data_IF_854111782534
#
_entry.id   IF_854111782534
#
_cell.length_a   1.000
_cell.length_b   1.000
_cell.length_c   1.000
_cell.angle_alpha   90.00
_cell.angle_beta   90.00
_cell.angle_gamma   90.00
#
_symmetry.space_group_name_H-M   'P 1'
#
loop_
_entity.id
_entity.type
_entity.pdbx_description
1 polymer ?
#
# COMPACT_ATOMS: atom_id res chain seq x y z
N UNK A 1 7.26 -17.87 -10.32
CA UNK A 1 6.62 -16.63 -9.29
C UNK A 1 5.15 -16.76 -9.41
N UNK A 2 4.77 -17.64 -8.24
CA UNK A 2 3.69 -18.26 -7.80
C UNK A 2 2.90 -17.01 -6.81
N UNK A 3 1.82 -16.30 -7.38
CA UNK A 3 1.51 -15.34 -6.21
C UNK A 3 0.62 -16.12 -5.25
N UNK A 4 0.53 -15.52 -4.09
CA UNK A 4 -0.83 -16.28 -2.73
C UNK A 4 -0.93 -14.91 -2.47
N UNK A 5 -2.78 -14.89 -2.74
CA UNK A 5 -3.27 -13.79 -1.79
C UNK A 5 -3.36 -14.22 -0.70
N UNK A 6 -3.02 -13.45 0.69
CA UNK A 6 -3.38 -13.40 1.97
C UNK A 6 -4.56 -12.61 2.17
N UNK A 7 -5.85 -13.24 2.22
CA UNK A 7 -7.58 -12.86 2.32
C UNK A 7 -7.78 -13.19 3.52
N UNK A 8 -7.55 -12.96 4.47
CA UNK A 8 -8.18 -13.27 5.84
C UNK A 8 -9.11 -11.92 6.08
N UNK A 9 -10.06 -11.90 5.96
CA UNK A 9 -11.20 -10.97 6.92
C UNK A 9 -12.11 -10.22 6.04
N UNK A 10 -13.22 -10.64 5.74
CA UNK A 10 -14.48 -10.74 5.58
C UNK A 10 -15.48 -11.86 5.08
N UNK A 11 -16.56 -12.59 5.88
CA UNK A 11 -17.26 -13.37 5.53
C UNK A 11 -18.49 -13.05 4.68
N UNK A 12 -18.68 -13.64 3.79
CA UNK A 12 -20.19 -14.21 2.41
C UNK A 12 -19.90 -12.98 1.60
N UNK A 13 -19.44 -14.17 0.33
CA UNK A 13 -20.04 -14.55 -0.89
C UNK A 13 -19.41 -13.27 -2.18
N UNK A 14 -18.72 -12.26 -1.80
CA UNK A 14 -18.04 -11.41 -2.97
C UNK A 14 -16.68 -11.40 -2.87
N UNK A 15 -15.47 -12.12 -2.66
CA UNK A 15 -14.36 -12.13 -2.94
C UNK A 15 -13.96 -10.82 -3.57
N UNK A 16 -12.92 -9.91 -2.85
CA UNK A 16 -12.46 -8.39 -3.95
C UNK A 16 -11.42 -8.51 -4.69
N UNK A 17 -12.31 -9.15 -5.71
CA UNK A 17 -11.53 -9.07 -7.63
C UNK A 17 -10.73 -7.73 -7.67
N UNK A 18 -9.50 -7.85 -8.03
CA UNK A 18 -8.82 -6.46 -7.77
C UNK A 18 -8.93 -6.73 -9.40
N UNK A 19 -8.93 -5.20 -9.28
CA UNK A 19 -9.59 -3.60 -10.95
C UNK A 19 -8.29 -3.34 -11.13
N UNK A 20 -8.61 -3.09 -12.30
CA UNK A 20 -7.50 -1.85 -13.03
C UNK A 20 -7.64 -0.65 -12.15
N UNK A 21 -6.62 -0.01 -11.74
CA UNK A 21 -6.29 1.09 -11.14
C UNK A 21 -6.07 0.26 -9.29
N UNK A 22 -6.11 -0.56 -9.17
CA UNK A 22 -5.92 -1.29 -7.75
C UNK A 22 -4.36 -1.15 -7.27
N UNK A 23 -3.58 -1.24 -8.68
CA UNK A 23 -2.27 -1.26 -8.49
C UNK A 23 -1.61 -0.32 -9.51
N UNK A 24 -2.05 1.16 -8.85
CA UNK A 24 -1.89 2.48 -9.60
C UNK A 24 -1.55 2.46 -11.29
N UNK A 25 -1.99 1.46 -12.04
CA UNK A 25 -2.02 0.67 -13.09
C UNK A 25 -3.37 1.15 -13.94
N UNK A 26 -3.69 1.84 -14.91
CA UNK A 26 -4.52 2.43 -15.52
C UNK A 26 -4.93 1.15 -16.64
N UNK A 27 -6.36 1.05 -17.51
CA UNK A 27 -6.20 0.35 -17.95
C UNK A 27 -5.83 0.72 -19.60
N UNK A 28 -5.20 0.22 -20.69
CA UNK A 28 -4.60 0.72 -21.71
C UNK A 28 -5.81 1.68 -22.66
N UNK A 29 -6.60 0.89 -22.43
CA UNK A 29 -7.68 1.56 -23.40
C UNK A 29 -8.29 3.53 -22.62
N UNK A 30 -7.58 3.20 -21.45
CA UNK A 30 -7.47 4.76 -21.41
C UNK A 30 -6.95 6.14 -21.82
N UNK A 31 -5.90 5.65 -22.71
CA UNK A 31 -5.50 6.31 -23.40
C UNK A 31 -5.73 6.51 -24.89
N UNK A 32 -6.59 5.89 -25.09
CA UNK A 32 -7.37 6.08 -26.69
C UNK A 32 -8.53 6.77 -26.27
N UNK A 33 -9.00 6.92 -25.30
CA UNK A 33 -10.44 7.74 -25.40
C UNK A 33 -10.69 9.16 -25.17
N UNK A 34 -11.32 9.53 -25.22
CA UNK A 34 -11.28 10.96 -25.74
C UNK A 34 -12.26 11.75 -23.82
N UNK A 35 -11.63 12.22 -23.18
CA UNK A 35 -11.68 12.55 -21.66
C UNK A 35 -13.21 13.60 -21.64
N UNK A 36 -14.39 13.00 -21.74
CA UNK A 36 -15.77 13.60 -21.47
C UNK A 36 -16.06 13.47 -20.26
N UNK A 37 -16.34 14.28 -19.65
CA UNK A 37 -16.20 15.12 -18.49
C UNK A 37 -15.81 13.43 -17.32
N UNK A 38 -14.42 14.00 -17.24
CA UNK A 38 -13.62 12.32 -16.62
C UNK A 38 -13.95 12.74 -15.12
N UNK A 39 -14.86 11.97 -14.77
CA UNK A 39 -15.20 11.51 -13.11
C UNK A 39 -13.94 12.18 -11.85
N UNK A 40 -13.93 12.76 -10.95
CA UNK A 40 -13.06 12.77 -10.39
C UNK A 40 -12.39 11.31 -9.85
N UNK A 41 -10.88 11.32 -9.90
CA UNK A 41 -10.30 9.59 -9.60
C UNK A 41 -10.49 9.30 -8.45
N UNK A 42 -11.18 8.33 -8.54
CA UNK A 42 -11.27 7.35 -7.12
C UNK A 42 -9.88 6.95 -7.02
N UNK A 43 -9.66 8.30 -5.81
CA UNK A 43 -8.20 7.76 -5.17
C UNK A 43 -9.02 7.14 -4.13
N UNK A 44 -7.61 5.77 -3.43
CA UNK A 44 -7.76 5.39 -2.49
C UNK A 44 -6.67 5.27 -1.62
N UNK A 45 -6.98 5.43 -0.33
CA UNK A 45 -5.33 5.42 0.23
C UNK A 45 -4.92 3.92 -0.10
N UNK A 46 -3.63 3.24 -0.13
CA UNK A 46 -2.81 2.51 -0.90
C UNK A 46 -1.57 1.89 -0.19
N UNK A 47 -1.17 1.24 0.43
CA UNK A 47 0.51 1.19 0.98
C UNK A 47 0.98 0.04 -0.05
N UNK A 48 2.16 0.06 -0.22
CA UNK A 48 2.94 -1.20 -0.67
C UNK A 48 3.91 -1.46 0.29
N UNK A 49 4.47 -2.60 0.87
CA UNK A 49 5.59 -2.98 1.33
C UNK A 49 6.31 -4.09 0.34
N UNK A 50 7.77 -3.79 0.32
CA UNK A 50 8.22 -4.96 -0.43
C UNK A 50 9.42 -5.47 0.01
N UNK A 51 9.07 -7.05 0.19
CA UNK A 51 10.08 -8.00 0.83
C UNK A 51 10.40 -8.32 -0.11
N UNK A 52 11.54 -9.77 0.21
CA UNK A 52 12.42 -10.55 -0.66
C UNK A 52 11.64 -11.71 -1.38
N UNK A 53 10.42 -11.72 -1.07
CA UNK A 53 10.04 -13.07 -2.16
C UNK A 53 8.11 -12.56 -2.51
N UNK A 54 7.86 -11.13 -1.54
CA UNK A 54 6.25 -10.99 -2.45
C UNK A 54 6.62 -9.24 -1.82
N UNK A 55 5.00 -8.61 -2.05
CA UNK A 55 4.28 -7.15 -1.51
C UNK A 55 3.16 -7.75 -0.55
N UNK A 56 3.79 -6.75 0.31
CA UNK A 56 2.29 -6.58 1.16
C UNK A 56 1.25 -5.07 0.51
N UNK A 57 0.12 -5.30 -0.17
CA UNK A 57 -0.15 -4.32 -0.63
C UNK A 57 -1.95 -4.56 -0.10
N UNK A 58 -2.04 -3.04 0.39
CA UNK A 58 -3.32 -2.87 1.40
C UNK A 58 -4.17 -1.42 0.75
N UNK A 59 -5.61 -1.73 0.25
CA UNK A 59 -6.08 -0.52 -0.09
C UNK A 59 -6.72 0.17 1.36
N UNK A 60 -7.13 0.97 1.67
CA UNK A 60 -7.65 1.74 2.96
C UNK A 60 -8.85 2.45 1.99
N UNK A 61 -9.52 4.15 2.75
CA UNK A 61 -10.38 3.83 2.27
C UNK A 61 -10.58 4.95 0.84
N UNK A 62 -11.33 4.96 0.48
CA UNK A 62 -11.79 5.78 -0.58
C UNK A 62 -11.42 7.34 -0.55
N UNK A 63 -10.86 8.60 -0.82
CA UNK A 63 -10.63 10.08 -0.68
C UNK A 63 -12.07 10.75 -0.81
N UNK A 64 -12.35 11.24 0.08
CA UNK A 64 -13.80 11.80 -0.14
C UNK A 64 -14.67 11.09 0.46
N UNK A 65 -14.62 9.64 1.04
CA UNK A 65 -15.75 9.10 2.09
C UNK A 65 -15.74 9.90 3.54
N UNK A 66 -16.63 8.89 4.13
CA UNK A 66 -16.93 9.29 5.55
C UNK A 66 -15.85 7.99 6.06
N UNK A 67 -15.97 7.18 5.59
CA UNK A 67 -15.52 5.79 6.12
C UNK A 67 -13.93 6.10 6.93
N UNK A 68 -13.85 4.84 8.02
CA UNK A 68 -12.57 5.43 8.51
C UNK A 68 -11.18 4.68 7.77
N UNK A 69 -10.80 5.64 8.56
CA UNK A 69 -9.26 4.86 7.72
C UNK A 69 -8.69 3.37 7.84
N UNK A 70 -8.15 2.65 7.12
CA UNK A 70 -8.21 1.03 7.61
C UNK A 70 -6.21 0.81 7.25
N UNK A 71 -5.54 2.52 7.49
CA UNK A 71 -4.16 2.38 7.30
C UNK A 71 -3.56 2.18 8.34
N UNK A 72 -3.91 2.29 9.83
CA UNK A 72 -3.37 1.59 10.79
C UNK A 72 -3.35 0.08 10.78
N UNK A 73 -4.75 0.07 11.01
CA UNK A 73 -4.59 -1.57 10.81
C UNK A 73 -3.88 -2.15 9.82
N UNK A 74 -3.49 -1.51 8.91
CA UNK A 74 -2.72 -2.30 7.36
C UNK A 74 -1.33 -1.78 8.13
N UNK A 75 -0.71 -1.13 8.77
CA UNK A 75 0.58 -0.94 9.37
C UNK A 75 0.98 -1.96 10.03
N UNK A 76 -0.42 -2.09 11.08
CA UNK A 76 -0.09 -3.07 12.05
C UNK A 76 0.10 -4.77 11.62
N UNK A 77 -0.21 -5.07 10.60
CA UNK A 77 -0.46 -6.40 9.17
C UNK A 77 1.30 -6.08 9.12
N UNK A 78 1.38 -5.17 8.37
CA UNK A 78 2.69 -5.06 7.82
C UNK A 78 4.37 -4.76 8.73
N UNK A 79 3.70 -4.31 10.04
CA UNK A 79 5.09 -4.44 10.99
C UNK A 79 4.62 -6.05 11.80
N UNK A 80 3.45 -6.65 11.77
CA UNK A 80 3.82 -7.84 12.30
C UNK A 80 4.57 -9.02 11.33
N UNK A 81 4.65 -8.56 10.13
CA UNK A 81 4.92 -9.68 9.11
C UNK A 81 6.19 -9.96 9.36
N UNK A 82 6.97 -11.10 9.30
CA UNK A 82 8.08 -11.52 9.46
C UNK A 82 9.35 -11.32 8.74
N UNK A 83 8.96 -10.57 7.42
CA UNK A 83 9.94 -10.10 6.16
C UNK A 83 10.29 -8.61 6.50
N UNK A 84 9.38 -7.78 7.28
CA UNK A 84 9.33 -6.40 8.51
C UNK A 84 10.46 -5.94 8.32
N UNK A 85 11.59 -4.48 7.92
CA UNK A 85 12.89 -4.86 8.45
C UNK A 85 12.89 -3.56 9.61
N UNK A 86 12.74 -3.83 10.38
CA UNK A 86 12.66 -2.67 11.81
C UNK A 86 13.80 -1.82 11.90
N UNK A 87 13.45 -0.53 11.66
CA UNK A 87 14.40 1.01 11.87
C UNK A 87 15.19 0.89 10.46
N UNK A 88 15.09 -0.04 9.03
CA UNK A 88 16.16 -0.20 8.30
C UNK A 88 15.97 1.37 7.63
N UNK A 89 14.49 2.32 7.46
CA UNK A 89 14.57 3.82 6.94
C UNK A 89 13.35 3.83 7.12
N UNK A 90 13.60 5.23 7.03
CA UNK A 90 12.31 6.20 7.63
C UNK A 90 10.92 5.62 7.58
N UNK A 91 10.68 5.24 6.23
CA UNK A 91 9.56 4.50 6.13
C UNK A 91 9.23 3.04 7.25
N UNK A 92 10.11 2.51 7.02
CA UNK A 92 9.87 1.64 8.41
C UNK A 92 9.94 1.96 10.00
N UNK A 93 10.32 3.44 10.30
CA UNK A 93 10.26 4.21 11.81
C UNK A 93 8.80 4.24 11.58
N UNK A 94 8.57 5.08 10.09
CA UNK A 94 7.18 5.41 10.34
C UNK A 94 6.08 4.37 10.66
N UNK A 95 5.96 3.67 9.78
CA UNK A 95 5.23 2.43 10.24
C UNK A 95 5.46 1.69 11.21
N UNK A 96 6.07 1.48 11.96
CA UNK A 96 5.98 1.58 13.35
C UNK A 96 5.35 2.40 14.23
N UNK A 97 6.16 3.70 14.02
CA UNK A 97 5.37 4.81 14.54
C UNK A 97 3.44 4.95 14.80
N UNK A 98 3.55 4.33 13.58
CA UNK A 98 1.69 4.34 12.61
C UNK A 98 1.12 3.49 13.51
N UNK A 99 1.61 1.74 13.63
CA UNK A 99 1.35 1.01 14.38
C UNK A 99 1.02 0.69 15.71
N UNK A 100 2.14 1.61 16.25
CA UNK A 100 1.91 1.48 17.61
C UNK A 100 0.83 3.08 18.38
N UNK A 101 0.41 3.71 17.21
CA UNK A 101 -0.68 4.71 17.20
C UNK A 101 0.32 5.68 17.92
N UNK A 102 1.11 6.22 17.86
CA UNK A 102 1.91 7.40 18.83
C UNK A 102 1.76 8.67 17.65
N UNK A 103 1.04 9.34 19.11
CA UNK A 103 0.49 10.61 18.79
C UNK A 103 1.45 11.53 18.14
N UNK A 104 0.54 12.46 16.70
CA UNK A 104 1.08 12.98 16.24
C UNK A 104 1.47 12.63 14.48
N UNK A 105 1.68 11.13 14.58
CA UNK A 105 2.09 10.87 13.31
C UNK A 105 0.09 9.85 12.80
N UNK A 106 -0.28 10.94 12.73
CA UNK A 106 -1.86 10.94 11.71
C UNK A 106 -1.27 9.62 10.96
N UNK A 107 -2.90 8.99 10.25
CA UNK A 107 -2.36 7.94 9.01
C UNK A 107 -2.20 8.37 7.87
N UNK A 108 -1.57 9.25 8.09
CA UNK A 108 -0.89 9.92 6.71
C UNK A 108 -1.97 10.42 5.73
N UNK A 109 -1.96 10.92 4.26
CA UNK A 109 -2.48 11.12 3.32
C UNK A 109 -2.27 10.16 2.11
N UNK A 110 -2.98 9.59 1.23
CA UNK A 110 -2.54 9.00 0.04
C UNK A 110 -1.32 9.27 -0.39
N UNK A 111 -1.01 10.43 -0.25
CA UNK A 111 0.72 10.93 -1.09
C UNK A 111 1.50 10.51 -0.19
N UNK A 112 1.55 10.87 1.14
CA UNK A 112 2.04 10.07 2.51
C UNK A 112 2.75 8.77 1.84
N UNK A 113 1.55 8.13 2.11
CA UNK A 113 1.90 6.08 1.41
C UNK A 113 2.25 6.16 0.09
N UNK A 114 2.09 6.79 -0.77
CA UNK A 114 2.80 6.44 -1.61
C UNK A 114 4.44 6.86 -1.50
N UNK A 115 4.60 8.39 -0.90
CA UNK A 115 5.99 8.62 -0.66
C UNK A 115 6.60 7.47 0.58
N UNK A 116 6.07 7.16 1.25
CA UNK A 116 6.72 5.46 2.32
C UNK A 116 7.14 4.57 2.02
N UNK A 117 6.08 4.09 0.80
CA UNK A 117 6.27 3.23 -0.20
C UNK A 117 7.09 2.78 -1.22
N UNK A 118 7.47 4.11 -1.95
CA UNK A 118 8.69 4.80 -2.58
C UNK A 118 9.67 4.47 -2.44
N UNK A 119 9.77 5.23 -0.79
CA UNK A 119 11.09 5.61 -0.10
C UNK A 119 11.41 3.83 0.65
N UNK A 120 10.77 3.20 0.67
CA UNK A 120 10.62 2.00 1.04
C UNK A 120 11.63 0.72 0.08
N UNK A 121 10.70 0.82 -0.85
CA UNK A 121 10.84 0.12 -2.05
C UNK A 121 12.15 0.30 -2.59
N UNK A 122 12.69 1.77 -2.88
CA UNK A 122 13.91 2.32 -3.16
C UNK A 122 15.04 1.60 -2.41
N UNK A 123 14.88 1.72 -1.30
CA UNK A 123 16.36 1.24 -0.18
C UNK A 123 16.38 -0.21 -0.15
N UNK A 124 15.04 -0.77 -0.19
CA UNK A 124 14.81 -2.39 -0.36
C UNK A 124 15.64 -2.53 -1.65
N UNK A 125 15.38 -2.00 -3.40
CA UNK A 125 15.82 -2.67 -4.00
C UNK A 125 17.54 -2.08 -4.24
N UNK A 126 17.62 -1.26 -3.91
CA UNK A 126 18.95 -0.70 -3.54
C UNK A 126 20.47 -1.31 -3.06
N UNK A 127 19.55 -1.83 -1.61
CA UNK A 127 20.13 -3.38 -0.63
C UNK A 127 20.68 -4.53 -1.33
N UNK A 128 19.54 -4.94 -2.40
CA UNK A 128 19.44 -6.07 -3.47
C UNK A 128 20.99 -5.77 -3.92
N UNK A 129 20.79 -4.85 -4.77
CA UNK A 129 21.81 -4.46 -5.83
C UNK A 129 23.55 -4.16 -5.26
N UNK A 130 23.67 -4.14 -3.88
CA UNK A 130 24.48 -3.44 -3.29
C UNK A 130 24.96 -4.93 -2.45
N UNK A 131 24.29 -6.19 -2.13
CA UNK A 131 24.11 -7.28 -1.33
C UNK A 131 24.52 -8.12 -2.53
N UNK A 132 24.21 -7.66 -3.94
CA UNK A 132 24.85 -9.37 -4.58
C UNK A 132 24.24 -10.56 -4.29
N UNK A 133 23.22 -10.53 -4.71
CA UNK A 133 22.60 -12.22 -4.71
C UNK A 133 21.27 -11.51 -5.90
#
# INVERSE_FOLDING_TARGET
MAWSELNEAAGNGDGPHFAFGDYSALHPRTCDEPANPVPPPRIYEKSRYTTAEYFLVGKGRRWGSKDPSLMRPLAETIVADAEFRDDATEAERWLSALAAGQDGTGSGNAETWVKQGHTQHLAFVAGQVRGGR
#
